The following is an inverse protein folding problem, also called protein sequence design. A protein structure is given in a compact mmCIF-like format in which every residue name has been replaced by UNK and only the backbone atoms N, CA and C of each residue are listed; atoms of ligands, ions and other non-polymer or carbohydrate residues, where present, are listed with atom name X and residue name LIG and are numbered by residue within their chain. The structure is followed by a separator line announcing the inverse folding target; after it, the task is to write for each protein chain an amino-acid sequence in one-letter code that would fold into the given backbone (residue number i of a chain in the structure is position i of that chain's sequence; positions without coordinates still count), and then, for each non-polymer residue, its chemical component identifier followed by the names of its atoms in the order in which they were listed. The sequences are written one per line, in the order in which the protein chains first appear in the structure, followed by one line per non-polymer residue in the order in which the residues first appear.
data_IF_519193201672
#
_entry.id   IF_519193201672
#
_cell.length_a   1.000
_cell.length_b   1.000
_cell.length_c   1.000
_cell.angle_alpha   90.00
_cell.angle_beta   90.00
_cell.angle_gamma   90.00
#
_symmetry.space_group_name_H-M   'P 1'
#
loop_
_entity.id
_entity.type
_entity.pdbx_description
1 polymer ?
#
# COMPACT_ATOMS: atom_id res chain seq x y z
N UNK A 1 0.13 0.20 34.94
CA UNK A 1 0.42 -0.19 36.82
C UNK A 1 1.56 0.59 37.03
N UNK A 2 2.89 0.86 35.60
CA UNK A 2 4.36 1.38 36.53
C UNK A 2 4.00 2.57 36.94
N UNK A 3 3.26 3.20 36.49
CA UNK A 3 2.82 4.98 36.91
C UNK A 3 2.62 4.76 38.47
N UNK A 4 1.40 3.56 38.73
CA UNK A 4 0.87 3.71 39.98
C UNK A 4 1.72 3.40 41.11
N UNK A 5 3.00 2.11 40.61
CA UNK A 5 3.67 1.92 41.49
C UNK A 5 4.79 2.91 41.75
N UNK A 6 5.02 3.64 40.85
CA UNK A 6 5.96 4.99 40.66
C UNK A 6 5.26 5.72 42.00
N UNK A 7 4.01 6.37 41.91
CA UNK A 7 3.27 7.31 42.81
C UNK A 7 3.35 6.21 44.02
N UNK A 8 2.88 5.12 44.43
CA UNK A 8 2.87 4.55 45.69
C UNK A 8 4.71 4.26 46.19
N UNK A 9 5.66 3.95 45.50
CA UNK A 9 6.64 4.05 46.20
C UNK A 9 6.91 5.30 46.28
N UNK A 10 6.79 6.74 46.02
CA UNK A 10 7.40 7.78 46.09
C UNK A 10 6.25 8.59 48.02
N UNK A 11 4.97 7.89 47.63
CA UNK A 11 4.24 8.22 48.86
C UNK A 11 4.52 6.82 49.80
N UNK A 12 4.94 5.85 49.98
CA UNK A 12 5.74 5.11 51.19
C UNK A 12 7.19 5.38 51.44
N UNK A 13 7.62 6.17 50.44
CA UNK A 13 9.42 6.57 50.43
C UNK A 13 8.72 7.97 51.65
N UNK A 14 7.98 8.68 51.58
CA UNK A 14 7.42 9.84 52.70
C UNK A 14 7.24 8.93 54.06
N UNK A 15 6.22 8.37 54.04
CA UNK A 15 5.31 7.98 55.07
C UNK A 15 6.59 7.15 56.27
N UNK A 16 7.23 6.61 55.39
CA UNK A 16 8.13 5.42 55.93
C UNK A 16 9.42 6.42 56.58
N UNK A 17 9.57 7.18 56.00
CA UNK A 17 10.73 8.15 56.97
C UNK A 17 10.21 8.89 57.93
N UNK A 18 9.00 9.76 57.64
CA UNK A 18 8.28 10.23 58.38
C UNK A 18 7.28 10.06 60.17
N UNK A 19 7.03 9.30 59.67
CA UNK A 19 6.36 8.06 60.80
C UNK A 19 6.55 6.88 61.48
N UNK A 20 7.58 6.46 60.61
CA UNK A 20 8.19 5.18 61.36
C UNK A 20 9.94 5.68 62.56
N UNK A 21 9.14 5.22 63.67
CA UNK A 21 10.14 5.78 65.42
C UNK A 21 11.44 4.82 65.25
N UNK A 22 11.00 3.40 64.78
CA UNK A 22 12.44 2.83 64.84
C UNK A 22 13.20 3.41 63.41
N UNK A 23 14.14 4.15 63.61
CA UNK A 23 15.27 4.61 62.61
C UNK A 23 16.19 3.69 61.51
N UNK A 24 16.22 2.02 61.77
CA UNK A 24 17.12 1.54 61.00
C UNK A 24 16.01 1.26 60.44
N UNK A 25 14.95 0.29 61.33
CA UNK A 25 13.55 -0.01 59.69
C UNK A 25 12.65 1.06 59.21
N UNK A 26 13.06 2.48 59.26
CA UNK A 26 12.67 3.73 58.26
C UNK A 26 13.28 3.79 57.71
N UNK A 27 14.78 3.54 57.22
CA UNK A 27 15.89 4.28 56.51
C UNK A 27 16.02 3.24 55.23
N UNK A 28 15.49 1.87 56.58
CA UNK A 28 16.08 0.40 55.24
C UNK A 28 15.08 0.78 54.22
N UNK A 29 13.25 0.93 54.75
CA UNK A 29 12.11 0.72 54.25
C UNK A 29 11.67 1.95 53.45
N UNK A 30 12.30 2.75 53.57
CA UNK A 30 12.66 4.96 53.17
C UNK A 30 13.45 4.06 51.63
N UNK A 31 14.96 3.61 51.63
CA UNK A 31 15.51 3.41 50.85
C UNK A 31 15.22 2.02 49.98
N UNK A 32 14.53 1.17 50.14
CA UNK A 32 13.72 0.05 49.44
C UNK A 32 12.48 1.29 48.90
N UNK A 33 11.73 2.30 49.07
CA UNK A 33 10.90 2.74 48.39
C UNK A 33 11.62 3.92 47.21
N UNK A 34 12.57 4.37 47.39
CA UNK A 34 13.18 4.80 46.69
C UNK A 34 13.72 4.36 45.77
N UNK A 35 14.46 2.89 45.79
CA UNK A 35 14.75 2.12 44.33
C UNK A 35 13.45 1.16 43.95
N UNK A 36 12.86 1.60 44.42
CA UNK A 36 11.01 0.87 43.43
C UNK A 36 10.71 2.34 42.94
N UNK A 37 11.28 3.54 43.17
CA UNK A 37 10.54 4.34 42.38
C UNK A 37 11.65 4.70 41.12
N UNK A 38 13.34 4.91 41.30
CA UNK A 38 13.76 4.82 40.79
C UNK A 38 14.21 3.47 39.24
N UNK A 39 13.95 2.34 39.97
CA UNK A 39 13.45 1.15 39.28
C UNK A 39 12.18 1.50 37.71
N UNK A 40 11.31 1.96 38.45
CA UNK A 40 10.08 2.49 37.87
C UNK A 40 10.37 3.47 36.94
N UNK A 41 11.13 4.45 37.43
CA UNK A 41 11.47 5.30 36.53
C UNK A 41 11.97 4.79 35.20
N UNK A 42 12.93 4.27 35.69
CA UNK A 42 14.23 3.69 34.46
C UNK A 42 13.12 2.78 33.44
N UNK A 43 12.19 1.69 34.02
CA UNK A 43 11.27 1.10 33.19
C UNK A 43 10.10 1.51 32.27
N UNK A 44 10.13 3.14 32.66
CA UNK A 44 9.19 4.03 31.96
C UNK A 44 9.89 4.36 30.96
N UNK A 45 11.00 4.92 31.08
CA UNK A 45 11.81 5.44 30.17
C UNK A 45 12.49 4.42 28.81
N UNK A 46 12.49 3.52 29.11
CA UNK A 46 13.21 1.88 28.87
C UNK A 46 11.94 1.58 28.15
N UNK A 47 10.43 1.70 28.28
CA UNK A 47 9.43 1.03 27.76
C UNK A 47 9.43 2.23 26.74
N UNK A 48 9.64 3.28 26.85
CA UNK A 48 9.06 5.13 26.37
C UNK A 48 9.45 4.70 24.62
N UNK A 49 11.09 4.54 25.28
CA UNK A 49 12.34 4.71 24.44
C UNK A 49 12.38 3.51 24.03
N UNK A 50 12.68 2.54 24.46
CA UNK A 50 12.93 1.16 23.57
C UNK A 50 11.85 -0.22 23.73
N UNK A 51 10.79 0.73 23.68
CA UNK A 51 9.50 -0.13 23.45
C UNK A 51 9.47 -1.37 24.11
N UNK A 52 10.22 -1.71 25.91
CA UNK A 52 10.85 -2.66 26.70
C UNK A 52 9.51 -3.37 26.41
N UNK A 53 8.37 -3.35 27.03
CA UNK A 53 6.67 -3.79 27.34
C UNK A 53 6.49 -4.75 25.66
N UNK A 54 7.20 -4.20 24.64
CA UNK A 54 6.55 -4.59 23.51
C UNK A 54 7.31 -5.26 22.62
N UNK A 55 6.45 -5.74 21.01
CA UNK A 55 7.40 -6.56 20.03
C UNK A 55 6.67 -5.92 19.07
N UNK A 56 7.15 -6.51 17.60
CA UNK A 56 6.48 -5.95 16.98
C UNK A 56 6.00 -7.02 16.02
N UNK A 57 4.53 -7.13 15.46
CA UNK A 57 3.80 -8.40 15.11
C UNK A 57 3.31 -7.65 13.85
N UNK A 58 3.75 -8.77 12.71
CA UNK A 58 3.59 -8.15 11.37
C UNK A 58 2.14 -9.29 10.82
N UNK A 59 1.06 -8.53 10.45
CA UNK A 59 0.05 -9.14 10.05
C UNK A 59 0.19 -8.76 8.33
N UNK A 60 -0.37 -10.05 7.58
CA UNK A 60 -0.25 -9.48 6.28
C UNK A 60 -2.42 -10.22 5.56
N UNK A 61 -2.73 -9.26 4.62
CA UNK A 61 -3.96 -9.75 4.30
C UNK A 61 -3.88 -9.22 2.75
N UNK A 62 -4.27 -10.32 1.99
CA UNK A 62 -4.69 -10.11 0.69
C UNK A 62 -6.05 -9.80 0.18
N UNK A 63 -5.86 -8.79 -0.83
CA UNK A 63 -6.92 -8.60 -1.07
C UNK A 63 -7.27 -8.40 -2.91
N UNK A 64 -8.28 -8.44 -3.48
CA UNK A 64 -8.28 -8.53 -5.14
C UNK A 64 -8.78 -6.89 -5.04
N UNK A 65 -7.97 -6.85 -5.78
CA UNK A 65 -7.78 -5.22 -6.65
C UNK A 65 -8.36 -4.84 -8.12
N UNK A 66 -9.37 -3.75 -8.45
CA UNK A 66 -10.20 -3.93 -9.76
C UNK A 66 -9.03 -2.67 -10.36
N UNK A 67 -9.77 -2.31 -11.65
CA UNK A 67 -9.22 -1.54 -12.37
C UNK A 67 -9.81 -0.51 -12.34
N UNK A 68 -9.26 0.77 -12.43
CA UNK A 68 -9.85 2.23 -12.49
C UNK A 68 -10.44 3.09 -13.56
N UNK A 69 -9.65 2.15 -14.82
CA UNK A 69 -10.03 2.05 -16.29
C UNK A 69 -11.87 1.16 -16.22
N UNK A 70 -12.46 1.96 -16.95
CA UNK A 70 -14.12 1.89 -17.47
C UNK A 70 -14.25 0.75 -18.63
N UNK A 71 -13.30 0.80 -19.24
CA UNK A 71 -13.32 -0.30 -20.32
C UNK A 71 -12.48 -1.59 -20.28
N UNK A 72 -13.18 -2.52 -20.70
CA UNK A 72 -12.51 -4.12 -20.41
C UNK A 72 -10.83 -4.19 -21.09
N UNK A 73 -10.81 -3.04 -22.58
CA UNK A 73 -9.98 -3.23 -23.06
C UNK A 73 -8.81 -2.58 -22.69
N UNK A 74 -9.05 -1.50 -21.64
CA UNK A 74 -8.06 -0.59 -20.94
C UNK A 74 -8.05 -0.64 -19.72
N UNK A 75 -7.99 -1.99 -18.85
CA UNK A 75 -7.88 -2.19 -17.62
C UNK A 75 -6.38 -1.14 -16.91
N UNK A 76 -6.27 -0.93 -15.74
CA UNK A 76 -5.62 0.08 -15.52
C UNK A 76 -5.49 0.33 -13.62
N UNK A 77 -4.34 0.54 -13.33
CA UNK A 77 -4.01 1.09 -11.94
C UNK A 77 -3.36 2.41 -11.98
N UNK A 78 -3.73 3.44 -11.35
CA UNK A 78 -2.94 4.63 -11.22
C UNK A 78 -2.04 5.42 -10.13
N UNK A 79 -0.99 5.42 -10.17
CA UNK A 79 -0.10 5.91 -9.45
C UNK A 79 0.20 7.61 -9.31
N UNK A 80 0.33 8.34 -7.75
CA UNK A 80 0.67 9.36 -8.11
C UNK A 80 2.24 9.62 -7.02
N UNK A 81 3.06 10.00 -7.15
CA UNK A 81 4.41 10.41 -6.37
C UNK A 81 3.96 11.23 -5.09
N UNK A 82 4.76 11.41 -3.89
CA UNK A 82 4.92 12.00 -3.20
C UNK A 82 5.74 12.83 -2.97
N UNK A 83 5.81 14.43 -2.89
CA UNK A 83 7.09 15.16 -3.30
C UNK A 83 7.61 14.84 -4.85
N UNK A 84 8.61 15.60 -4.93
CA UNK A 84 9.06 16.34 -6.43
C UNK A 84 9.79 15.24 -6.89
N UNK A 85 10.45 13.83 -5.78
CA UNK A 85 12.07 12.89 -6.15
C UNK A 85 10.94 11.87 -6.71
N UNK A 86 9.49 11.23 -6.91
CA UNK A 86 9.47 9.88 -7.22
C UNK A 86 9.36 8.91 -6.01
N UNK A 87 10.01 9.00 -4.98
CA UNK A 87 10.63 7.75 -4.50
C UNK A 87 9.44 7.49 -3.94
N UNK A 88 8.56 8.19 -3.42
CA UNK A 88 7.26 7.46 -2.65
C UNK A 88 6.00 7.39 -3.52
N UNK A 89 4.97 6.97 -3.83
CA UNK A 89 4.46 6.15 -4.49
C UNK A 89 2.74 6.09 -3.86
N UNK A 90 1.84 6.91 -4.02
CA UNK A 90 0.42 6.60 -3.56
C UNK A 90 -0.76 5.56 -5.06
N UNK A 91 -0.84 4.54 -5.13
CA UNK A 91 -1.46 3.91 -5.78
C UNK A 91 -2.67 4.15 -5.66
N UNK A 92 -3.54 4.33 -6.76
CA UNK A 92 -5.14 4.28 -6.89
C UNK A 92 -5.91 2.91 -7.40
N UNK A 93 -6.92 2.50 -7.06
CA UNK A 93 -7.34 1.26 -7.48
C UNK A 93 -8.54 1.40 -6.94
N UNK A 94 -9.72 0.53 -7.41
CA UNK A 94 -10.75 -0.37 -7.32
C UNK A 94 -11.46 -1.33 -6.11
N UNK A 95 -11.86 -1.59 -5.46
CA UNK A 95 -12.09 -2.75 -4.13
C UNK A 95 -13.00 -4.01 -5.08
N UNK A 96 -14.14 -3.16 -6.08
CA UNK A 96 -14.94 -3.81 -6.50
C UNK A 96 -15.10 -3.70 -7.57
N UNK A 97 -15.16 -4.40 -9.19
CA UNK A 97 -15.88 -3.99 -10.47
C UNK A 97 -16.68 -3.14 -10.73
N UNK A 98 -17.61 -2.96 -9.67
CA UNK A 98 -18.44 -1.92 -9.97
C UNK A 98 -18.79 -0.64 -9.00
N UNK A 99 -17.42 -0.88 -8.14
CA UNK A 99 -17.41 0.57 -7.23
C UNK A 99 -17.13 2.06 -7.58
N UNK A 100 -17.97 2.74 -7.42
CA UNK A 100 -18.54 4.01 -7.76
C UNK A 100 -17.46 5.08 -7.42
N UNK A 101 -16.44 4.98 -6.58
CA UNK A 101 -15.39 5.36 -5.56
C UNK A 101 -14.14 4.90 -5.57
N UNK A 102 -12.88 5.38 -6.07
CA UNK A 102 -11.94 4.71 -6.38
C UNK A 102 -11.50 4.84 -4.57
N UNK A 103 -9.93 3.75 -4.68
CA UNK A 103 -9.09 3.53 -3.23
C UNK A 103 -7.82 3.77 -3.45
N UNK A 104 -7.29 4.55 -2.38
CA UNK A 104 -5.59 4.33 -2.74
C UNK A 104 -4.90 3.46 -1.42
N UNK A 105 -3.71 3.25 -1.99
CA UNK A 105 -2.83 3.34 -0.58
C UNK A 105 -3.14 4.57 0.29
N UNK A 106 -2.27 4.12 1.56
CA UNK A 106 -1.83 5.29 2.62
C UNK A 106 -1.08 6.21 1.95
N UNK A 107 -1.12 7.55 2.35
CA UNK A 107 -0.22 8.26 1.67
C UNK A 107 0.54 9.33 3.05
N UNK A 108 1.23 8.33 3.71
CA UNK A 108 2.32 8.78 4.88
C UNK A 108 3.43 7.80 5.06
N UNK A 109 4.33 8.49 5.59
CA UNK A 109 6.33 8.11 5.39
C UNK A 109 6.56 6.87 6.03
N UNK A 110 6.10 6.13 6.47
CA UNK A 110 5.52 4.60 7.43
C UNK A 110 5.07 3.82 6.41
N UNK A 111 5.17 4.05 5.02
CA UNK A 111 3.91 2.98 4.23
C UNK A 111 4.48 3.23 2.63
N UNK A 112 5.02 2.36 2.55
CA UNK A 112 5.77 1.97 0.99
C UNK A 112 5.25 1.37 -0.13
N UNK A 113 5.10 1.29 -1.11
CA UNK A 113 4.15 0.55 -2.22
C UNK A 113 5.28 0.19 -3.40
N UNK A 114 5.23 -1.39 -3.60
CA UNK A 114 5.53 -1.97 -4.32
C UNK A 114 4.45 -2.10 -5.51
N UNK A 115 4.65 -2.28 -6.80
CA UNK A 115 4.31 -3.20 -8.25
C UNK A 115 4.96 -4.17 -8.49
N UNK A 116 4.43 -5.18 -8.87
CA UNK A 116 4.98 -6.80 -9.28
C UNK A 116 4.10 -7.27 -10.31
N UNK A 117 4.86 -7.13 -11.45
CA UNK A 117 3.89 -7.53 -13.36
C UNK A 117 3.45 -9.20 -12.21
N UNK A 118 2.30 -9.74 -12.69
CA UNK A 118 2.08 -11.08 -12.66
C UNK A 118 0.73 -11.46 -14.09
N UNK A 119 1.11 -12.85 -14.02
CA UNK A 119 0.25 -13.62 -15.03
C UNK A 119 -0.81 -13.75 -13.94
N UNK A 120 -2.11 -12.96 -13.69
CA UNK A 120 -3.46 -14.01 -12.68
C UNK A 120 -4.02 -12.57 -12.62
N UNK A 121 -4.45 -12.88 -11.51
CA UNK A 121 -5.76 -11.88 -10.79
C UNK A 121 -5.06 -10.82 -10.67
N UNK A 122 -5.59 -9.84 -10.35
CA UNK A 122 -4.46 -8.42 -10.10
C UNK A 122 -4.90 -8.11 -7.92
N UNK A 123 -4.23 -8.32 -7.26
CA UNK A 123 -4.75 -7.87 -5.79
C UNK A 123 -3.49 -7.68 -5.11
N UNK A 124 -3.80 -6.93 -3.90
CA UNK A 124 -2.51 -6.06 -3.31
C UNK A 124 -2.85 -7.13 -1.83
N UNK A 125 -1.18 -7.22 -1.24
CA UNK A 125 -0.89 -7.77 -0.33
C UNK A 125 -0.29 -6.77 0.27
N UNK A 126 -0.79 -6.60 1.70
CA UNK A 126 -0.30 -5.39 2.77
C UNK A 126 -0.08 -5.80 3.52
N UNK A 127 1.20 -5.81 4.28
CA UNK A 127 2.09 -6.48 5.33
C UNK A 127 1.97 -5.21 6.44
N UNK A 128 1.23 -5.39 7.56
CA UNK A 128 1.10 -4.42 8.81
C UNK A 128 2.03 -4.77 9.82
N UNK A 129 3.06 -4.09 10.12
CA UNK A 129 3.62 -4.11 11.32
C UNK A 129 3.53 -3.36 12.96
N UNK A 130 2.80 -4.32 13.64
CA UNK A 130 2.50 -2.74 14.90
C UNK A 130 3.55 -3.19 15.58
N UNK A 131 2.83 -2.58 16.85
CA UNK A 131 3.46 -3.01 18.18
C UNK A 131 2.01 -3.50 19.12
N UNK A 132 2.96 -4.62 19.64
CA UNK A 132 1.82 -5.52 20.36
C UNK A 132 2.68 -5.58 21.73
N UNK A 133 1.91 -5.84 23.16
CA UNK A 133 2.56 -6.27 24.51
C UNK A 133 2.88 -7.78 24.20
N UNK A 134 4.48 -7.86 24.93
CA UNK A 134 5.03 -9.32 24.49
C UNK A 134 3.99 -10.38 25.28
N UNK A 135 3.25 -10.21 26.70
CA UNK A 135 2.08 -10.60 26.88
C UNK A 135 1.34 -10.11 27.88
N UNK A 136 0.54 -10.33 28.86
CA UNK A 136 -0.39 -9.93 29.95
C UNK A 136 0.08 -9.41 31.01
N UNK A 137 1.22 -9.80 31.14
CA UNK A 137 2.20 -9.29 32.25
C UNK A 137 2.04 -7.20 31.95
N UNK A 138 3.03 -7.75 30.38
CA UNK A 138 3.73 -6.25 30.27
C UNK A 138 2.62 -5.45 29.49
N UNK A 139 1.32 -6.18 29.24
CA UNK A 139 0.00 -5.21 28.98
C UNK A 139 -0.51 -4.82 30.57
N UNK A 140 -0.46 -5.17 31.32
CA UNK A 140 -0.62 -4.30 32.84
C UNK A 140 0.02 -3.69 33.21
N UNK A 141 1.82 -4.14 33.05
CA UNK A 141 2.39 -2.66 33.37
C UNK A 141 3.11 -1.68 32.70
N UNK A 142 2.53 -1.80 31.74
CA UNK A 142 2.64 -0.62 30.49
C UNK A 142 1.50 0.13 29.81
N UNK A 143 0.56 -0.80 29.95
CA UNK A 143 -0.64 -0.55 29.10
C UNK A 143 -1.43 0.57 29.52
N UNK A 144 -0.93 1.58 30.48
CA UNK A 144 -1.78 3.04 30.61
C UNK A 144 -1.23 3.73 29.45
N UNK A 145 -0.38 3.55 28.86
CA UNK A 145 0.08 4.56 27.77
C UNK A 145 -0.67 4.49 26.41
N UNK A 146 -1.65 3.18 26.20
CA UNK A 146 -2.06 2.91 25.11
C UNK A 146 -1.15 2.31 23.82
N UNK A 147 0.15 2.21 23.98
CA UNK A 147 1.03 2.21 23.14
C UNK A 147 0.19 0.74 22.02
N UNK A 148 -0.53 -0.28 22.64
CA UNK A 148 -0.89 -1.23 22.09
C UNK A 148 -1.50 -0.96 20.10
N UNK A 149 -1.19 -1.67 20.02
CA UNK A 149 -1.36 -1.56 18.40
C UNK A 149 -0.55 0.04 17.20
N UNK A 150 -0.31 0.76 17.97
CA UNK A 150 0.42 1.42 17.18
C UNK A 150 1.35 1.17 15.78
N UNK A 151 0.50 1.56 14.75
CA UNK A 151 1.33 1.44 13.63
C UNK A 151 3.39 1.87 13.28
N UNK A 152 3.74 0.60 12.83
CA UNK A 152 5.18 1.09 13.43
C UNK A 152 5.33 0.80 11.44
N UNK A 153 4.73 0.15 10.98
CA UNK A 153 5.08 0.14 9.21
C UNK A 153 4.05 -0.17 8.67
N UNK A 154 3.75 -0.07 7.11
CA UNK A 154 2.82 -0.43 6.29
C UNK A 154 3.45 -0.43 4.98
N UNK A 155 3.40 -1.79 4.19
CA UNK A 155 4.08 -2.65 3.21
C UNK A 155 2.97 -2.79 2.31
N UNK A 156 2.82 -2.44 1.20
CA UNK A 156 2.36 -2.98 0.17
C UNK A 156 2.50 -3.50 -1.20
N UNK A 157 2.31 -4.54 -1.71
CA UNK A 157 2.54 -5.21 -2.76
C UNK A 157 1.42 -5.13 -3.43
N UNK A 158 1.40 -4.28 -4.88
CA UNK A 158 0.54 -4.37 -5.68
C UNK A 158 1.12 -5.56 -6.56
N UNK A 159 0.47 -6.74 -7.11
CA UNK A 159 0.60 -7.42 -7.62
C UNK A 159 -0.54 -7.37 -8.47
N UNK A 160 0.06 -6.61 -10.36
CA UNK A 160 -0.64 -6.24 -11.25
C UNK A 160 -0.53 -7.25 -12.55
N UNK A 161 -1.74 -7.59 -13.39
CA UNK A 161 -1.77 -7.95 -14.40
C UNK A 161 -0.95 -7.50 -15.72
N UNK A 162 0.17 -8.49 -16.16
CA UNK A 162 0.70 -7.42 -17.21
C UNK A 162 0.06 -6.70 -18.40
N UNK A 163 -1.33 -7.55 -18.56
CA UNK A 163 -2.14 -6.49 -19.44
C UNK A 163 -3.14 -5.29 -19.06
N UNK A 164 -2.79 -5.25 -17.82
CA UNK A 164 -3.44 -3.99 -16.92
C UNK A 164 -2.54 -2.73 -17.33
N UNK A 165 -2.17 -1.53 -17.57
CA UNK A 165 -1.69 -0.29 -17.38
C UNK A 165 -1.34 0.49 -15.79
N UNK A 166 -0.03 0.84 -16.18
CA UNK A 166 0.30 1.42 -14.96
C UNK A 166 0.60 2.61 -15.28
N UNK A 167 -0.02 3.83 -14.66
CA UNK A 167 0.19 4.82 -14.90
C UNK A 167 0.20 5.70 -13.90
N UNK A 168 1.03 7.15 -14.09
CA UNK A 168 0.72 8.64 -13.11
C UNK A 168 -0.59 8.74 -13.31
N UNK A 169 -1.09 9.25 -12.59
CA UNK A 169 -2.44 10.45 -12.25
C UNK A 169 -2.26 11.50 -14.16
N UNK A 170 -1.23 11.93 -14.10
CA UNK A 170 -0.43 13.00 -15.59
C UNK A 170 -1.00 12.26 -16.64
N UNK A 171 -0.39 11.21 -16.39
CA UNK A 171 0.25 10.10 -17.74
C UNK A 171 -1.30 9.62 -18.17
N UNK A 172 -2.44 9.28 -17.23
CA UNK A 172 -3.57 8.59 -17.42
C UNK A 172 -4.48 10.12 -17.81
N UNK A 173 -4.09 11.36 -17.36
CA UNK A 173 -5.18 12.48 -17.84
C UNK A 173 -4.93 12.68 -19.58
N UNK A 174 -3.14 12.58 -19.69
CA UNK A 174 -2.97 13.03 -21.18
C UNK A 174 -3.54 12.11 -21.85
N UNK A 175 -3.40 10.65 -21.44
CA UNK A 175 -3.83 9.79 -22.21
C UNK A 175 -5.55 9.89 -22.46
N UNK A 176 -6.25 10.10 -21.55
CA UNK A 176 -7.45 10.53 -21.72
C UNK A 176 -7.95 11.74 -22.85
N UNK A 177 -7.40 12.81 -22.49
CA UNK A 177 -7.64 13.63 -23.45
C UNK A 177 -7.08 13.74 -24.77
N UNK A 178 -6.25 12.66 -25.02
CA UNK A 178 -5.56 12.33 -26.60
C UNK A 178 -6.49 11.43 -26.86
N UNK A 179 -7.00 10.41 -26.55
CA UNK A 179 -8.11 9.66 -26.88
C UNK A 179 -9.56 10.43 -27.45
N UNK A 180 -9.65 11.27 -26.54
CA UNK A 180 -10.80 12.09 -26.70
C UNK A 180 -10.43 13.24 -27.73
N UNK A 181 -9.61 13.23 -28.37
CA UNK A 181 -9.51 14.18 -29.31
C UNK A 181 -9.68 13.59 -30.52
N UNK A 182 -10.47 14.29 -31.60
CA UNK A 182 -11.23 14.08 -32.95
C UNK A 182 -10.24 13.79 -33.88
N UNK A 183 -9.01 14.97 -34.19
CA UNK A 183 -8.29 14.39 -34.86
C UNK A 183 -6.95 13.37 -34.80
N UNK A 184 -7.00 13.19 -33.81
CA UNK A 184 -6.10 11.59 -33.53
C UNK A 184 -7.23 10.79 -33.53
N UNK A 185 -8.57 10.39 -33.20
CA UNK A 185 -9.53 9.55 -33.29
C UNK A 185 -9.44 9.47 -34.57
N UNK A 186 -9.83 10.30 -35.93
CA UNK A 186 -9.54 10.06 -36.77
C UNK A 186 -7.81 9.72 -37.81
N UNK A 187 -6.83 10.17 -37.10
CA UNK A 187 -6.11 9.39 -37.68
C UNK A 187 -5.42 7.89 -37.22
N UNK A 188 -6.20 7.52 -35.75
CA UNK A 188 -6.28 6.12 -35.55
C UNK A 188 -7.19 5.55 -36.49
N UNK A 189 -8.40 5.79 -37.16
CA UNK A 189 -9.17 4.87 -37.82
C UNK A 189 -8.18 4.92 -38.78
N UNK A 190 -8.23 5.72 -39.60
CA UNK A 190 -7.40 5.88 -41.26
C UNK A 190 -5.61 4.41 -40.74
N UNK A 191 -5.19 4.90 -39.80
CA UNK A 191 -3.98 3.95 -39.53
C UNK A 191 -4.78 2.79 -39.33
N UNK A 192 -5.66 2.62 -38.84
CA UNK A 192 -6.16 1.17 -38.22
C UNK A 192 -6.90 0.42 -39.46
N UNK A 193 -7.65 1.24 -40.26
CA UNK A 193 -8.00 0.73 -41.64
C UNK A 193 -6.80 -0.01 -42.39
N UNK A 194 -5.77 0.67 -42.71
CA UNK A 194 -4.28 1.10 -43.38
C UNK A 194 -3.90 -0.70 -42.60
N UNK A 195 -3.58 -0.89 -41.77
CA UNK A 195 -2.98 -1.74 -41.17
C UNK A 195 -4.16 -3.48 -41.07
N UNK A 196 -5.34 -2.80 -41.07
CA UNK A 196 -5.93 -4.46 -41.50
C UNK A 196 -5.77 -4.61 -42.49
N UNK A 197 -6.28 -3.74 -43.36
CA UNK A 197 -6.11 -4.16 -45.00
C UNK A 197 -5.14 -4.72 -45.52
N UNK A 198 -3.59 -4.01 -45.28
CA UNK A 198 -2.12 -4.42 -45.07
C UNK A 198 -2.16 -6.15 -44.99
N UNK A 199 -2.26 -6.38 -43.21
CA UNK A 199 -2.57 -7.83 -42.87
C UNK A 199 -3.39 -9.03 -43.84
N UNK A 200 -4.75 -8.29 -44.34
CA UNK A 200 -5.59 -9.57 -44.79
C UNK A 200 -5.10 -9.28 -46.42
N UNK A 201 -4.52 -8.30 -46.80
CA UNK A 201 -4.14 -8.52 -47.97
C UNK A 201 -2.70 -9.20 -48.35
N UNK A 202 -1.96 -9.42 -47.31
CA UNK A 202 -0.62 -10.36 -47.08
C UNK A 202 -1.32 -11.93 -46.57
N UNK A 203 -2.14 -12.10 -46.26
CA UNK A 203 -2.98 -13.52 -45.50
C UNK A 203 -3.84 -13.95 -46.98
N UNK A 204 -4.43 -13.42 -47.59
CA UNK A 204 -4.83 -13.27 -49.17
C UNK A 204 -3.96 -14.51 -50.55
N UNK A 205 -2.69 -13.17 -50.43
CA UNK A 205 -1.62 -13.40 -51.01
C UNK A 205 -0.97 -14.87 -50.53
N UNK A 206 -1.00 -15.33 -49.30
CA UNK A 206 -0.43 -16.63 -49.35
C UNK A 206 -1.21 -17.60 -49.41
N UNK A 207 -2.63 -17.27 -49.46
CA UNK A 207 -3.98 -18.50 -49.37
C UNK A 207 -5.33 -17.35 -50.09
N UNK A 208 -5.17 -18.16 -51.56
CA UNK A 208 -6.05 -17.20 -51.95
C UNK A 208 -7.87 -17.56 -52.06
N UNK A 209 -7.46 -18.89 -51.78
CA UNK A 209 -9.09 -19.45 -51.31
C UNK A 209 -9.46 -18.93 -49.58
N UNK A 210 -8.96 -17.96 -49.23
CA UNK A 210 -9.28 -17.94 -47.34
C UNK A 210 -10.83 -17.80 -47.74
N UNK A 211 -11.46 -18.39 -46.85
CA UNK A 211 -12.99 -18.48 -46.63
C UNK A 211 -13.16 -16.81 -45.79
N UNK A 212 -14.45 -16.60 -46.19
CA UNK A 212 -14.97 -15.23 -45.31
C UNK A 212 -15.28 -15.30 -44.23
N UNK A 213 -15.26 -16.22 -43.34
CA UNK A 213 -14.94 -16.54 -41.73
C UNK A 213 -13.59 -15.98 -41.19
N UNK A 214 -12.40 -17.06 -42.43
CA UNK A 214 -11.33 -17.04 -41.45
C UNK A 214 -10.84 -15.27 -41.68
N UNK A 215 -11.18 -14.45 -43.10
CA UNK A 215 -10.90 -13.51 -43.25
C UNK A 215 -11.82 -12.10 -42.15
N UNK A 216 -13.04 -12.61 -41.42
CA UNK A 216 -13.59 -12.16 -40.42
C UNK A 216 -12.67 -12.44 -39.24
N UNK A 217 -12.67 -13.45 -38.55
CA UNK A 217 -11.59 -14.01 -37.88
C UNK A 217 -9.88 -13.08 -37.84
N UNK A 218 -9.38 -12.74 -39.16
CA UNK A 218 -8.71 -12.02 -39.19
C UNK A 218 -8.47 -9.93 -39.01
N UNK A 219 -9.22 -9.97 -39.65
CA UNK A 219 -9.94 -8.64 -39.47
C UNK A 219 -10.01 -8.47 -37.72
N UNK A 220 -10.75 -9.18 -37.51
CA UNK A 220 -11.02 -8.65 -35.73
C UNK A 220 -9.15 -8.81 -35.06
N UNK A 221 -8.42 -10.00 -35.26
CA UNK A 221 -7.52 -10.23 -34.64
C UNK A 221 -6.29 -8.77 -35.01
N UNK A 222 -6.23 -8.17 -36.28
CA UNK A 222 -5.48 -7.90 -36.88
C UNK A 222 -5.88 -5.83 -35.99
N UNK A 223 -7.06 -5.86 -35.63
CA UNK A 223 -8.06 -4.52 -35.16
C UNK A 223 -7.23 -4.73 -33.67
N UNK A 224 -7.26 -5.73 -33.11
CA UNK A 224 -7.37 -5.77 -32.04
C UNK A 224 -5.59 -6.10 -31.60
N UNK A 225 -4.78 -6.24 -32.33
CA UNK A 225 -3.20 -5.76 -32.21
C UNK A 225 -3.18 -4.19 -32.96
N UNK A 226 -3.63 -3.80 -33.49
CA UNK A 226 -3.55 -2.22 -33.70
C UNK A 226 -3.60 -1.41 -33.15
N UNK A 227 -5.16 -2.18 -32.06
CA UNK A 227 -5.33 -1.24 -31.10
C UNK A 227 -4.30 -1.70 -29.47
N UNK A 228 -3.98 -2.24 -29.44
CA UNK A 228 -2.99 -2.65 -28.20
C UNK A 228 -1.81 -2.10 -28.69
N UNK A 229 -1.55 -1.76 -30.11
CA UNK A 229 0.17 -1.34 -30.61
C UNK A 229 -0.18 0.13 -30.42
N UNK A 230 -1.51 1.22 -30.74
CA UNK A 230 -1.30 1.81 -30.61
C UNK A 230 -1.79 2.99 -29.28
N UNK A 231 -2.33 2.06 -28.20
CA UNK A 231 -2.23 2.09 -26.86
C UNK A 231 -1.06 2.39 -26.19
N UNK A 232 0.17 1.37 -26.54
CA UNK A 232 1.22 1.10 -26.27
C UNK A 232 2.41 1.98 -26.49
N UNK A 233 2.13 2.81 -28.05
CA UNK A 233 2.57 3.86 -28.50
C UNK A 233 2.67 4.79 -27.92
N UNK A 234 1.06 5.36 -27.57
CA UNK A 234 0.35 6.73 -27.05
C UNK A 234 1.31 6.51 -25.64
N UNK A 235 0.71 5.41 -25.03
CA UNK A 235 1.98 5.37 -23.91
C UNK A 235 3.13 5.55 -23.47
N UNK A 236 3.81 5.22 -24.38
CA UNK A 236 5.46 5.49 -24.29
C UNK A 236 5.61 7.13 -24.56
N UNK A 237 4.77 7.83 -25.93
CA UNK A 237 4.65 8.89 -25.62
C UNK A 237 4.32 10.28 -24.50
N UNK A 238 3.81 9.58 -23.89
CA UNK A 238 3.67 10.03 -22.62
C UNK A 238 4.68 10.04 -21.74
N UNK A 239 5.73 9.59 -21.26
CA UNK A 239 6.33 8.94 -20.29
C UNK A 239 7.76 10.36 -20.94
#
# INVERSE_FOLDING_TARGET
MILATLVISVVLGFVFFIYIENKTWSNILTAIAIIGAVLSTFYIIKNDHDHYGMKQVTEQTAQPIYSVGKSKQMQMVLYQPIGTADKKQVYIYQKSADAKKKSHTRAKDDTTNKVVRINGESKMVTKTTRWEYKNKAAKLWFGIADEGNKLVKQHNILYINKDWLVLSTTQAKALQKKMADKAYQAQLKTAGKAFVTKQVMAAMQKNPRMSAADRAKLVKQATAEFQAQAVKKLIASLK
#
